data_IF_683722329511
#
_entry.id   IF_683722329511
#
_cell.length_a   1.000
_cell.length_b   1.000
_cell.length_c   1.000
_cell.angle_alpha   90.00
_cell.angle_beta   90.00
_cell.angle_gamma   90.00
#
_symmetry.space_group_name_H-M   'P 1'
#
loop_
_entity.id
_entity.type
_entity.pdbx_description
1 polymer ?
#
# COMPACT_ATOMS: atom_id res chain seq x y z
N UNK A 1 73.29 22.73 21.85
CA UNK A 1 72.09 23.22 22.11
C UNK A 1 71.22 21.72 22.87
N UNK A 2 71.22 22.10 24.36
CA UNK A 2 70.60 21.09 24.82
C UNK A 2 69.21 22.03 25.55
N UNK A 3 68.22 20.95 25.21
CA UNK A 3 67.50 21.15 26.46
C UNK A 3 66.70 19.65 26.71
N UNK A 4 66.90 19.32 28.14
CA UNK A 4 66.10 18.21 28.41
C UNK A 4 64.43 18.39 28.41
N UNK A 5 64.06 17.03 28.62
CA UNK A 5 63.00 16.45 29.45
C UNK A 5 61.56 16.82 29.66
N UNK A 6 60.74 15.69 29.67
CA UNK A 6 59.23 15.86 29.79
C UNK A 6 58.27 15.14 29.34
N UNK A 7 58.81 13.72 30.01
CA UNK A 7 57.84 13.01 30.11
C UNK A 7 56.53 13.49 31.14
N UNK A 8 55.22 13.44 30.59
CA UNK A 8 54.43 14.53 31.43
C UNK A 8 53.47 14.09 31.33
N UNK A 9 52.40 13.07 31.43
CA UNK A 9 50.93 12.74 31.34
C UNK A 9 50.72 13.43 32.57
N UNK A 10 50.04 14.85 32.36
CA UNK A 10 49.46 15.73 33.22
C UNK A 10 48.22 14.95 33.49
N UNK A 11 48.49 14.21 34.52
CA UNK A 11 46.62 13.79 34.83
C UNK A 11 46.34 14.56 36.04
N UNK A 12 45.52 15.44 35.18
CA UNK A 12 44.81 16.14 35.61
C UNK A 12 43.55 15.78 36.85
N UNK A 13 43.85 16.05 38.06
CA UNK A 13 43.20 15.38 38.99
C UNK A 13 41.21 15.29 39.06
N UNK A 14 41.22 16.63 38.20
CA UNK A 14 39.61 16.58 37.84
C UNK A 14 39.53 15.70 36.72
N UNK A 15 40.46 15.22 35.98
CA UNK A 15 40.25 13.99 34.74
C UNK A 15 40.07 12.79 35.14
N UNK A 16 40.90 12.29 36.22
CA UNK A 16 40.52 11.06 37.07
C UNK A 16 39.46 11.05 37.53
N UNK A 17 38.92 12.04 38.43
CA UNK A 17 37.67 12.38 38.68
C UNK A 17 36.16 11.95 37.71
N UNK A 18 36.46 13.04 37.16
CA UNK A 18 35.29 12.89 35.66
C UNK A 18 35.37 11.91 35.27
N UNK A 19 36.64 10.65 34.95
CA UNK A 19 36.58 9.64 34.64
C UNK A 19 36.18 8.36 35.36
N UNK A 20 35.97 8.28 36.76
CA UNK A 20 35.51 7.70 37.72
C UNK A 20 34.25 7.88 38.15
N UNK A 21 33.56 8.83 37.64
CA UNK A 21 32.33 9.54 38.09
C UNK A 21 30.99 8.77 36.75
N UNK A 22 32.18 8.72 35.28
CA UNK A 22 31.72 8.75 34.20
C UNK A 22 31.46 7.22 34.22
N UNK A 23 32.79 5.87 34.55
CA UNK A 23 32.31 4.75 34.99
C UNK A 23 31.39 4.74 36.34
N UNK A 24 31.21 5.05 37.05
CA UNK A 24 29.87 4.94 38.03
C UNK A 24 29.02 5.18 37.49
N UNK A 25 28.51 6.30 36.59
CA UNK A 25 27.30 6.48 35.94
C UNK A 25 26.99 5.07 34.66
N UNK A 26 27.50 4.96 34.23
CA UNK A 26 27.70 3.28 33.36
C UNK A 26 27.43 2.33 34.15
N UNK A 27 27.87 2.04 35.56
CA UNK A 27 27.30 0.59 36.33
C UNK A 27 26.15 1.18 37.18
N UNK A 28 26.52 2.03 37.48
CA UNK A 28 24.79 2.38 38.63
C UNK A 28 23.58 3.35 37.67
N UNK A 29 23.84 3.86 36.16
CA UNK A 29 23.00 4.11 36.06
C UNK A 29 21.75 3.14 35.34
N UNK A 30 20.57 3.82 35.64
CA UNK A 30 19.33 2.79 35.70
C UNK A 30 19.26 3.08 34.03
N UNK A 31 19.29 2.22 33.35
CA UNK A 31 19.24 2.46 31.91
C UNK A 31 17.79 2.67 31.01
N UNK A 32 18.34 4.02 31.08
CA UNK A 32 17.15 4.75 30.25
C UNK A 32 16.77 3.95 29.24
N UNK A 33 15.28 3.70 29.60
CA UNK A 33 14.57 2.58 28.11
C UNK A 33 14.24 3.68 27.21
N UNK A 34 15.01 3.87 26.27
CA UNK A 34 14.98 4.80 25.43
C UNK A 34 13.73 4.18 24.59
N UNK A 35 12.61 4.84 24.28
CA UNK A 35 11.14 4.46 23.79
C UNK A 35 11.99 4.27 22.62
N UNK A 36 11.41 3.36 21.50
CA UNK A 36 11.24 2.89 20.35
C UNK A 36 11.32 4.30 19.26
N UNK A 37 11.82 4.62 18.48
CA UNK A 37 12.13 6.37 17.91
C UNK A 37 10.65 5.60 17.09
N UNK A 38 9.37 6.95 17.16
CA UNK A 38 8.42 6.97 16.73
C UNK A 38 8.54 6.57 14.89
N UNK A 39 9.87 6.42 14.33
CA UNK A 39 9.62 6.04 12.83
C UNK A 39 9.81 4.41 12.89
N UNK A 40 9.91 3.95 14.22
CA UNK A 40 10.10 2.30 14.07
C UNK A 40 8.70 1.52 14.38
N UNK A 41 7.86 2.39 15.35
CA UNK A 41 6.43 1.90 15.87
C UNK A 41 5.89 2.43 14.53
N UNK A 42 5.17 3.21 14.34
CA UNK A 42 4.90 3.56 12.65
C UNK A 42 5.59 2.53 11.50
N UNK A 43 6.41 2.29 11.19
CA UNK A 43 6.67 1.27 10.39
C UNK A 43 6.17 -0.12 10.81
N UNK A 44 5.88 -0.60 11.81
CA UNK A 44 5.62 -1.74 12.96
C UNK A 44 3.99 -2.28 12.63
N UNK A 45 3.51 -0.84 13.10
CA UNK A 45 2.48 -0.77 12.85
C UNK A 45 1.52 -0.60 11.16
N UNK A 46 2.43 0.24 10.75
CA UNK A 46 1.86 -0.09 8.91
C UNK A 46 2.04 -1.95 8.40
N UNK A 47 3.17 -1.91 8.69
CA UNK A 47 3.47 -3.82 8.04
C UNK A 47 2.29 -4.40 8.94
N UNK A 48 2.10 -4.44 10.24
CA UNK A 48 0.70 -5.92 10.35
C UNK A 48 -0.47 -4.99 10.04
N UNK A 49 -0.93 -3.82 10.11
CA UNK A 49 -2.25 -3.43 9.50
C UNK A 49 -2.26 -4.13 8.20
N UNK A 50 -0.50 -3.78 7.20
CA UNK A 50 -1.59 -4.04 5.68
C UNK A 50 -0.99 -5.70 5.31
N UNK A 51 -0.35 -6.85 6.50
CA UNK A 51 -0.25 -7.93 6.73
C UNK A 51 -1.84 -8.50 6.73
N UNK A 52 -2.86 -7.78 8.11
CA UNK A 52 -4.00 -8.18 8.55
C UNK A 52 -4.30 -7.79 7.29
N UNK A 53 -4.38 -6.86 6.34
CA UNK A 53 -5.50 -6.42 5.51
C UNK A 53 -5.24 -7.29 4.11
N UNK A 54 -4.06 -8.00 4.24
CA UNK A 54 -4.16 -8.81 2.96
C UNK A 54 -4.58 -9.78 3.53
N UNK A 55 -4.76 -10.27 4.48
CA UNK A 55 -5.28 -11.45 5.02
C UNK A 55 -7.15 -11.98 4.59
N UNK A 56 -7.70 -9.69 4.72
CA UNK A 56 -9.15 -10.10 4.93
C UNK A 56 -8.92 -10.28 3.45
N UNK A 57 -8.40 -9.36 2.77
CA UNK A 57 -8.56 -8.83 1.45
C UNK A 57 -8.27 -10.24 0.26
N UNK A 58 -7.61 -11.19 1.20
CA UNK A 58 -7.85 -13.12 0.44
C UNK A 58 -8.74 -13.65 0.68
N UNK A 59 -9.08 -13.32 2.17
CA UNK A 59 -10.73 -14.31 2.48
C UNK A 59 -11.58 -13.37 2.08
N UNK A 60 -12.13 -13.08 1.23
CA UNK A 60 -12.99 -11.92 0.82
C UNK A 60 -14.08 -12.64 -0.46
N UNK A 61 -14.40 -13.62 -0.28
CA UNK A 61 -14.84 -14.39 -1.64
C UNK A 61 -16.33 -14.30 -2.50
N UNK A 62 -16.24 -12.81 -2.90
CA UNK A 62 -17.51 -12.69 -3.25
C UNK A 62 -16.78 -12.31 -4.70
N UNK A 63 -18.03 -12.60 -5.93
CA UNK A 63 -17.82 -11.76 -6.63
C UNK A 63 -17.03 -10.55 -7.11
N UNK A 64 -17.26 -9.33 -6.37
CA UNK A 64 -16.54 -8.13 -6.42
C UNK A 64 -15.12 -8.69 -5.87
N UNK A 65 -14.90 -9.39 -5.02
CA UNK A 65 -13.72 -9.26 -3.94
C UNK A 65 -12.84 -10.40 -5.12
N UNK A 66 -12.95 -11.62 -5.83
CA UNK A 66 -12.70 -12.28 -6.73
C UNK A 66 -12.37 -11.45 -8.28
N UNK A 67 -13.07 -10.47 -8.20
CA UNK A 67 -13.17 -9.38 -9.50
C UNK A 67 -11.50 -8.47 -9.26
N UNK A 68 -11.99 -7.73 -8.49
CA UNK A 68 -10.66 -6.69 -7.74
C UNK A 68 -9.29 -7.53 -7.71
N UNK A 69 -9.55 -8.71 -7.22
CA UNK A 69 -8.05 -9.67 -6.87
C UNK A 69 -7.61 -10.15 -8.48
N UNK A 70 -8.36 -10.39 -9.37
CA UNK A 70 -7.52 -10.31 -10.44
C UNK A 70 -7.02 -9.20 -11.37
N UNK A 71 -7.45 -8.24 -10.77
CA UNK A 71 -6.37 -7.11 -11.07
C UNK A 71 -5.43 -6.38 -10.42
N UNK A 72 -5.71 -6.30 -8.90
CA UNK A 72 -4.74 -6.05 -7.61
C UNK A 72 -4.78 -6.99 -6.61
N UNK A 73 -3.57 -7.93 -7.31
CA UNK A 73 -3.57 -9.06 -6.23
C UNK A 73 -2.99 -8.81 -4.94
N UNK A 74 -2.22 -7.99 -4.89
CA UNK A 74 -1.82 -7.78 -3.38
C UNK A 74 -2.34 -6.18 -3.03
N UNK A 75 -2.75 -5.99 -1.78
CA UNK A 75 -2.95 -4.96 -1.07
C UNK A 75 -1.78 -4.04 -0.59
N UNK A 76 -1.94 -2.74 -1.31
CA UNK A 76 -0.60 -1.74 -1.13
C UNK A 76 -0.77 -0.21 -0.78
N UNK A 77 -0.02 0.52 -0.15
CA UNK A 77 -0.11 1.71 0.36
C UNK A 77 0.54 2.77 -0.68
N UNK A 78 0.97 2.40 -2.07
CA UNK A 78 1.27 3.40 -2.48
C UNK A 78 0.50 3.25 -3.84
N UNK A 79 -0.11 2.26 -4.14
CA UNK A 79 -1.10 2.25 -4.89
C UNK A 79 -2.56 2.91 -4.77
N UNK A 80 -2.40 3.76 -5.05
CA UNK A 80 -3.86 4.89 -4.45
C UNK A 80 -4.34 5.65 -5.98
N UNK A 81 -5.65 4.57 -6.30
CA UNK A 81 -6.21 5.02 -7.17
C UNK A 81 -7.44 6.17 -6.88
N UNK A 82 -7.16 6.71 -7.59
CA UNK A 82 -7.49 8.37 -7.57
C UNK A 82 -8.88 8.18 -8.34
N UNK A 83 -9.36 7.60 -9.01
CA UNK A 83 -10.08 7.53 -10.83
C UNK A 83 -11.60 6.71 -10.30
N UNK A 84 -12.68 7.30 -10.07
CA UNK A 84 -13.61 6.70 -9.62
C UNK A 84 -14.49 6.26 -10.54
N UNK A 85 -13.66 6.11 -12.00
CA UNK A 85 -14.41 5.09 -12.91
C UNK A 85 -13.54 4.32 -13.17
N UNK A 86 -12.68 3.81 -12.81
CA UNK A 86 -11.67 2.77 -12.27
C UNK A 86 -12.21 1.37 -11.42
N UNK A 87 -12.21 1.84 -10.40
CA UNK A 87 -12.71 1.86 -9.30
C UNK A 87 -13.88 1.47 -8.94
N UNK A 88 -15.18 1.99 -9.80
CA UNK A 88 -16.07 1.22 -10.47
C UNK A 88 -15.89 0.11 -11.58
N UNK A 89 -15.36 0.24 -12.19
CA UNK A 89 -14.57 -0.92 -13.22
C UNK A 89 -14.18 -2.57 -12.55
N UNK A 90 -13.57 -2.31 -11.70
CA UNK A 90 -12.70 -3.19 -10.67
C UNK A 90 -13.57 -4.24 -9.89
N UNK A 91 -14.12 -3.00 -9.12
CA UNK A 91 -15.11 -3.60 -8.05
C UNK A 91 -16.45 -4.19 -9.24
N UNK A 92 -16.68 -3.48 -10.16
CA UNK A 92 -17.99 -3.97 -11.16
C UNK A 92 -19.11 -2.97 -10.11
N UNK A 93 -18.74 -2.87 -9.17
CA UNK A 93 -19.88 -1.60 -9.36
C UNK A 93 -19.93 -0.59 -9.87
N UNK A 94 -20.98 0.74 -9.14
CA UNK A 94 -21.21 1.92 -9.91
C UNK A 94 -22.59 1.61 -10.92
N UNK A 95 -22.71 2.74 -11.64
CA UNK A 95 -23.63 2.80 -12.66
C UNK A 95 -23.76 1.64 -13.58
N UNK A 96 -23.65 0.25 -13.64
CA UNK A 96 -23.51 -0.19 -14.33
C UNK A 96 -24.37 -1.43 -14.07
N UNK A 97 -25.90 -1.35 -14.80
CA UNK A 97 -27.32 -1.67 -14.98
C UNK A 97 -27.06 -3.11 -14.76
N UNK A 98 -26.27 -4.62 -14.72
CA UNK A 98 -26.37 -5.16 -13.88
C UNK A 98 -25.90 -5.14 -12.40
N UNK A 99 -25.30 -3.96 -11.55
CA UNK A 99 -24.91 -3.85 -10.53
C UNK A 99 -26.21 -2.96 -9.55
N UNK A 100 -26.41 -2.21 -10.51
CA UNK A 100 -28.10 -1.83 -9.77
C UNK A 100 -29.43 -2.73 -9.81
N UNK A 101 -29.39 -3.50 -10.79
CA UNK A 101 -30.85 -4.17 -10.96
C UNK A 101 -30.46 -5.74 -9.87
N UNK A 102 -29.65 -5.59 -9.17
CA UNK A 102 -29.21 -6.60 -8.00
C UNK A 102 -29.80 -5.79 -6.69
N UNK A 103 -30.17 -4.60 -6.78
CA UNK A 103 -30.95 -3.74 -6.04
C UNK A 103 -32.25 -3.45 -6.21
N UNK A 104 -32.63 -4.16 -7.63
CA UNK A 104 -33.60 -3.59 -7.95
C UNK A 104 -34.28 -2.45 -8.69
N UNK A 105 -32.95 -1.27 -7.86
CA UNK A 105 -33.07 0.10 -8.67
C UNK A 105 -33.73 0.04 -10.31
N UNK A 106 -32.97 -0.98 -11.17
CA UNK A 106 -33.39 -1.03 -12.79
C UNK A 106 -34.00 -2.11 -13.06
N UNK A 107 -34.97 -2.33 -13.60
CA UNK A 107 -35.58 -3.22 -14.24
C UNK A 107 -35.66 -4.21 -15.10
N UNK A 108 -34.10 -4.35 -15.93
CA UNK A 108 -33.09 -5.42 -16.29
C UNK A 108 -31.52 -4.76 -16.61
N UNK A 109 -30.94 -5.73 -16.35
CA UNK A 109 -29.76 -5.95 -16.10
C UNK A 109 -28.77 -5.38 -17.79
N UNK A 110 -30.22 -6.16 -18.73
CA UNK A 110 -29.44 -6.29 -20.36
C UNK A 110 -29.02 -5.39 -21.53
N UNK A 111 -28.20 -5.18 -21.94
CA UNK A 111 -27.59 -4.48 -23.26
C UNK A 111 -28.99 -4.31 -24.05
N UNK A 112 -28.97 -3.20 -25.04
CA UNK A 112 -30.07 -3.40 -25.93
C UNK A 112 -29.28 -4.68 -27.33
N UNK A 113 -27.86 -4.22 -27.27
CA UNK A 113 -27.48 -5.71 -27.81
C UNK A 113 -27.67 -7.09 -27.49
N UNK A 114 -28.50 -7.30 -26.49
CA UNK A 114 -28.73 -8.75 -25.06
C UNK A 114 -27.58 -8.97 -24.36
N UNK A 115 -26.35 -8.65 -24.47
CA UNK A 115 -25.72 -8.96 -23.35
C UNK A 115 -25.92 -8.37 -22.27
N UNK A 116 -25.19 -8.76 -20.78
CA UNK A 116 -25.49 -8.35 -19.47
C UNK A 116 -24.37 -7.08 -19.71
N UNK A 117 -25.02 -5.78 -18.82
CA UNK A 117 -24.19 -4.35 -18.63
C UNK A 117 -23.60 -4.20 -17.87
N UNK A 118 -22.45 -5.30 -18.11
CA UNK A 118 -21.38 -5.40 -17.00
C UNK A 118 -20.21 -4.23 -17.34
N UNK A 119 -19.34 -4.28 -16.43
CA UNK A 119 -18.15 -3.39 -17.06
C UNK A 119 -17.32 -3.97 -18.36
N UNK A 120 -17.31 -5.44 -18.41
CA UNK A 120 -16.77 -5.59 -19.42
C UNK A 120 -16.63 -5.75 -20.55
N UNK A 121 -18.35 -5.56 -20.43
CA UNK A 121 -19.03 -5.49 -21.58
C UNK A 121 -19.37 -4.39 -22.32
N UNK A 122 -19.17 -3.06 -21.71
CA UNK A 122 -18.72 -1.77 -22.36
C UNK A 122 -17.23 -1.47 -22.72
N UNK A 123 -16.66 -2.10 -22.00
CA UNK A 123 -15.27 -1.91 -22.17
C UNK A 123 -14.59 -2.93 -23.07
N UNK A 124 -15.49 -4.03 -24.11
CA UNK A 124 -14.66 -5.03 -25.07
C UNK A 124 -15.60 -5.33 -25.66
N UNK A 125 -16.48 -5.50 -25.69
CA UNK A 125 -17.87 -6.55 -26.38
C UNK A 125 -18.99 -5.59 -27.03
N UNK A 126 -19.40 -4.39 -26.22
CA UNK A 126 -20.63 -3.80 -26.43
C UNK A 126 -20.55 -3.41 -27.94
N UNK A 127 -21.43 -3.64 -28.89
CA UNK A 127 -21.73 -3.13 -30.10
C UNK A 127 -21.91 -1.75 -30.39
N UNK A 128 -22.83 -0.74 -29.14
CA UNK A 128 -22.84 0.62 -28.92
C UNK A 128 -22.06 1.54 -28.92
N UNK A 129 -21.04 0.79 -28.03
CA UNK A 129 -19.59 1.17 -27.89
C UNK A 129 -18.41 0.85 -28.43
N UNK A 130 -18.48 0.61 -29.73
CA UNK A 130 -17.37 0.01 -30.49
C UNK A 130 -15.99 0.94 -30.68
N UNK A 131 -16.31 1.53 -31.21
CA UNK A 131 -15.39 2.68 -31.37
C UNK A 131 -14.51 3.06 -30.07
N UNK A 132 -15.11 2.75 -28.52
CA UNK A 132 -14.66 3.34 -27.86
C UNK A 132 -13.73 1.92 -26.57
N UNK A 133 -13.93 0.70 -27.70
CA UNK A 133 -13.68 -0.74 -26.87
C UNK A 133 -11.55 -0.25 -26.68
N UNK A 134 -11.44 -0.96 -25.40
CA UNK A 134 -9.95 -1.06 -25.00
C UNK A 134 -9.46 -2.42 -25.23
N UNK A 135 -8.47 -2.66 -25.42
CA UNK A 135 -7.84 -4.19 -25.47
C UNK A 135 -8.10 -5.20 -24.73
N UNK A 136 -9.13 -5.87 -24.56
CA UNK A 136 -8.75 -6.96 -23.33
C UNK A 136 -7.72 -7.26 -22.79
N UNK A 137 -7.50 -7.49 -21.46
CA UNK A 137 -6.08 -8.13 -21.28
C UNK A 137 -6.30 -9.79 -20.83
N UNK A 138 -5.38 -10.23 -21.01
CA UNK A 138 -5.44 -11.92 -20.58
C UNK A 138 -4.79 -11.63 -18.91
N UNK A 139 -5.75 -13.09 -18.32
CA UNK A 139 -5.74 -13.07 -17.46
C UNK A 139 -4.66 -12.84 -16.36
N UNK A 140 -3.56 -13.09 -16.85
CA UNK A 140 -2.17 -12.84 -16.55
C UNK A 140 -1.96 -11.60 -16.35
N UNK A 141 -2.05 -10.80 -17.95
CA UNK A 141 -1.65 -9.77 -17.92
C UNK A 141 -2.58 -8.70 -16.95
N UNK A 142 -3.66 -8.68 -16.56
CA UNK A 142 -4.75 -7.91 -15.72
C UNK A 142 -4.33 -6.93 -14.93
N UNK A 143 -2.99 -7.08 -14.30
CA UNK A 143 -2.64 -6.35 -13.16
C UNK A 143 -1.53 -5.40 -13.68
N UNK A 144 -0.68 -5.64 -14.85
CA UNK A 144 0.08 -4.62 -15.84
C UNK A 144 -0.64 -3.71 -16.86
N UNK A 145 -1.78 -4.30 -17.42
CA UNK A 145 -2.75 -3.88 -17.83
C UNK A 145 -3.31 -2.66 -16.93
N UNK A 146 -3.25 -2.94 -15.94
CA UNK A 146 -3.85 -1.81 -15.23
C UNK A 146 -2.69 -0.54 -14.37
N UNK A 147 -1.93 -0.66 -14.22
CA UNK A 147 -0.38 0.18 -14.05
C UNK A 147 -0.25 0.84 -14.93
N UNK A 148 -0.44 0.37 -16.50
CA UNK A 148 -0.27 1.57 -17.73
C UNK A 148 -1.71 2.37 -17.63
N UNK A 149 -2.45 2.31 -17.03
CA UNK A 149 -4.01 3.61 -17.34
C UNK A 149 -4.13 4.30 -15.58
N UNK A 150 -3.12 3.42 -14.95
CA UNK A 150 -3.60 4.36 -13.75
C UNK A 150 -2.09 5.74 -13.41
N UNK A 151 -0.92 5.29 -14.76
CA UNK A 151 -0.01 6.37 -14.99
C UNK A 151 -0.44 7.03 -15.98
N UNK A 152 -1.61 6.75 -16.66
CA UNK A 152 -1.95 7.57 -18.10
C UNK A 152 -3.06 8.92 -17.45
N UNK A 153 -3.49 8.57 -16.31
CA UNK A 153 -4.33 9.46 -15.59
C UNK A 153 -3.44 10.43 -14.62
N UNK A 154 -2.30 10.38 -14.56
CA UNK A 154 -1.85 11.40 -13.17
C UNK A 154 -1.39 12.83 -13.93
#
# INVERSE_FOLDING_TARGET
>A
MFIRVGEGSHQDPGNELADHFTKLASIEGEGMDIPYPYSFDKFTLKKKLLEDWQIYYGAYETASGNRIRSFVPRVDTKTLIKSKYLIYFWTGHGPFPCYLSRFIILSSPLCECRSLRDPDHYLFDCLMTRDHHLKKPSCEAKSLWLKKRDVECG
#
